data_IF_483762189829
#
_entry.id   IF_483762189829
#
_cell.length_a   1.000
_cell.length_b   1.000
_cell.length_c   1.000
_cell.angle_alpha   90.00
_cell.angle_beta   90.00
_cell.angle_gamma   90.00
#
_symmetry.space_group_name_H-M   'P 1'
#
loop_
_entity.id
_entity.type
_entity.pdbx_description
1 polymer ?
#
# COMPACT_ATOMS: atom_id res chain seq x y z
N UNK A 1 -0.11 -10.29 -16.93
CA UNK A 1 -0.48 -8.78 -17.41
C UNK A 1 -0.85 -7.69 -16.43
N UNK A 2 -1.05 -6.41 -16.33
CA UNK A 2 -0.49 -5.56 -15.33
C UNK A 2 -2.02 -4.56 -15.99
N UNK A 3 -2.58 -4.08 -14.26
CA UNK A 3 -3.52 -2.92 -14.42
C UNK A 3 -2.76 -1.52 -14.35
N UNK A 4 -3.10 -0.69 -14.75
CA UNK A 4 -2.72 0.92 -14.92
C UNK A 4 -3.62 2.08 -14.23
N UNK A 5 -3.40 3.09 -13.63
CA UNK A 5 -3.93 4.29 -13.14
C UNK A 5 -2.72 5.04 -13.38
N UNK A 6 -3.15 6.15 -14.25
CA UNK A 6 -2.81 7.64 -14.05
C UNK A 6 -2.93 8.67 -12.86
N UNK A 7 -2.54 9.18 -12.47
CA UNK A 7 -2.38 10.34 -11.77
C UNK A 7 -1.84 11.42 -11.92
N UNK A 8 -2.60 12.60 -12.02
CA UNK A 8 -1.88 14.08 -12.92
C UNK A 8 -1.50 15.01 -11.41
N UNK A 9 -2.21 14.14 -10.45
CA UNK A 9 -1.46 15.21 -9.25
C UNK A 9 -1.57 15.06 -8.05
N UNK A 10 -1.13 15.09 -7.02
CA UNK A 10 -1.11 14.64 -5.51
C UNK A 10 -2.10 14.75 -5.26
N UNK A 11 -3.52 15.37 -5.41
CA UNK A 11 -4.69 15.13 -4.49
C UNK A 11 -5.57 13.67 -5.62
N UNK A 12 -5.32 13.51 -6.97
CA UNK A 12 -5.91 12.49 -7.36
C UNK A 12 -4.71 11.34 -7.34
N UNK A 13 -3.91 11.29 -6.70
CA UNK A 13 -3.02 10.09 -6.22
C UNK A 13 -3.58 10.12 -4.79
N UNK A 14 -4.13 10.83 -4.16
CA UNK A 14 -5.15 10.66 -2.78
C UNK A 14 -6.27 10.51 -2.99
N UNK A 15 -6.90 10.35 -4.06
CA UNK A 15 -8.44 9.92 -4.43
C UNK A 15 -7.98 8.72 -5.05
N UNK A 16 -7.38 8.58 -5.81
CA UNK A 16 -6.99 6.85 -5.79
C UNK A 16 -6.62 5.77 -4.89
N UNK A 17 -6.30 6.65 -4.22
CA UNK A 17 -5.71 5.44 -2.83
C UNK A 17 -6.90 5.14 -2.05
N UNK A 18 -8.06 6.29 -1.91
CA UNK A 18 -9.19 6.54 -0.75
C UNK A 18 -10.40 5.56 -1.84
N UNK A 19 -10.61 4.89 -3.11
CA UNK A 19 -10.53 4.12 -3.81
C UNK A 19 -10.21 3.07 -3.86
N UNK A 20 -9.10 2.89 -3.40
CA UNK A 20 -8.29 1.54 -3.72
C UNK A 20 -8.92 0.82 -2.72
N UNK A 21 -8.85 1.75 -0.98
CA UNK A 21 -9.02 1.02 0.23
C UNK A 21 -10.41 0.52 0.29
N UNK A 22 -11.01 0.97 -0.64
CA UNK A 22 -12.74 0.39 -1.00
C UNK A 22 -12.19 -1.63 -1.21
N UNK A 23 -11.60 -1.81 -1.37
CA UNK A 23 -11.21 -3.13 -1.97
C UNK A 23 -10.62 -3.78 -0.86
N UNK A 24 -10.16 -3.55 0.03
CA UNK A 24 -9.05 -4.07 0.52
C UNK A 24 -10.03 -4.84 1.78
N UNK A 25 -9.54 -5.99 2.27
CA UNK A 25 -9.91 -7.10 3.33
C UNK A 25 -8.95 -6.96 4.32
N UNK A 26 -9.46 -7.64 5.76
CA UNK A 26 -8.54 -7.27 6.34
C UNK A 26 -7.70 -8.95 6.16
N UNK A 27 -6.61 -8.77 6.73
CA UNK A 27 -5.21 -9.49 6.04
C UNK A 27 -4.37 -9.70 4.91
N UNK A 28 -4.62 -8.00 4.02
CA UNK A 28 -4.59 -7.66 2.92
C UNK A 28 -2.79 -7.14 3.23
N UNK A 29 -1.62 -7.78 2.46
CA UNK A 29 -0.43 -6.95 2.78
C UNK A 29 -0.32 -6.34 1.18
N UNK A 30 0.33 -5.27 0.84
CA UNK A 30 0.51 -4.15 -0.04
C UNK A 30 2.01 -3.84 -0.09
N UNK A 31 2.51 -4.21 -1.12
CA UNK A 31 4.47 -3.86 -1.46
C UNK A 31 4.01 -2.74 -2.37
N UNK A 32 4.37 -1.85 -1.99
CA UNK A 32 4.88 -0.34 -2.84
C UNK A 32 5.95 -0.34 -3.38
N UNK A 33 6.55 -0.08 -4.48
CA UNK A 33 7.99 -0.28 -5.16
C UNK A 33 8.19 1.11 -5.88
N UNK A 34 9.09 1.57 -6.43
CA UNK A 34 9.14 3.08 -7.14
C UNK A 34 10.70 4.07 -6.73
N UNK A 35 10.78 4.80 -7.17
CA UNK A 35 12.03 5.75 -7.02
C UNK A 35 11.25 6.40 -5.92
N UNK A 36 12.25 6.89 -5.04
CA UNK A 36 12.16 8.35 -4.38
C UNK A 36 11.35 9.28 -5.03
N UNK A 37 10.35 9.62 -4.15
CA UNK A 37 9.25 10.52 -4.24
C UNK A 37 8.27 10.34 -5.59
N UNK A 38 8.29 8.87 -5.82
CA UNK A 38 7.11 8.75 -6.75
C UNK A 38 5.88 8.58 -6.22
N UNK A 39 5.40 8.89 -5.16
CA UNK A 39 3.80 8.76 -4.62
C UNK A 39 3.76 7.81 -4.01
N UNK A 40 4.31 6.74 -3.34
CA UNK A 40 3.93 5.68 -2.08
C UNK A 40 3.37 6.65 -1.03
N UNK A 41 4.05 7.25 -0.93
CA UNK A 41 3.05 7.44 0.92
C UNK A 41 2.02 8.56 -0.07
N UNK A 42 1.93 9.36 -0.67
CA UNK A 42 0.88 9.85 -1.15
C UNK A 42 -0.54 8.92 -1.51
N UNK A 43 -0.02 7.99 -2.16
CA UNK A 43 -1.18 6.51 -2.17
C UNK A 43 -1.36 6.20 -0.79
N UNK A 44 -0.86 5.99 0.03
CA UNK A 44 -0.71 5.32 1.67
C UNK A 44 -1.73 6.67 2.08
N UNK A 45 -1.24 7.60 1.88
CA UNK A 45 -2.45 8.44 3.01
C UNK A 45 -3.86 8.29 2.43
N UNK A 46 -4.22 8.67 1.62
CA UNK A 46 -4.98 7.79 0.87
C UNK A 46 -6.09 6.56 1.01
N UNK A 47 -5.26 6.04 1.22
CA UNK A 47 -5.62 4.08 2.07
C UNK A 47 -6.09 4.95 2.98
N UNK A 48 -5.31 5.20 3.97
CA UNK A 48 -5.42 5.41 5.29
C UNK A 48 -6.83 6.11 5.47
N UNK A 49 -6.92 7.25 4.76
CA UNK A 49 -8.36 8.07 4.53
C UNK A 49 -9.09 7.77 4.23
N UNK A 50 -9.64 6.54 3.22
CA UNK A 50 -10.09 5.49 3.04
C UNK A 50 -10.73 4.51 3.83
N UNK A 51 -9.37 4.45 4.78
CA UNK A 51 -10.16 3.36 6.29
C UNK A 51 -9.95 4.35 7.29
N UNK A 52 -10.60 4.93 7.08
CA UNK A 52 -10.90 6.19 8.15
C UNK A 52 -10.25 6.38 9.46
N UNK A 53 -8.82 6.47 8.83
CA UNK A 53 -7.73 6.61 9.95
C UNK A 53 -7.73 7.97 10.22
N UNK A 54 -7.81 8.74 11.68
CA UNK A 54 -7.98 10.34 11.62
C UNK A 54 -7.14 10.97 12.08
N UNK A 55 -5.64 9.86 12.32
CA UNK A 55 -4.37 10.97 12.34
C UNK A 55 -3.65 11.20 11.05
N UNK A 56 -2.58 12.09 11.52
CA UNK A 56 -1.74 12.19 10.05
C UNK A 56 -0.98 10.69 9.49
N UNK A 57 -1.29 10.45 8.47
CA UNK A 57 0.22 9.26 7.78
C UNK A 57 1.35 10.22 7.27
N UNK A 58 2.50 10.27 8.00
CA UNK A 58 3.53 10.24 7.08
C UNK A 58 4.69 9.28 7.02
N UNK A 59 5.48 8.90 6.36
CA UNK A 59 6.47 7.70 6.04
C UNK A 59 6.96 7.61 7.32
N UNK A 60 7.25 6.39 7.36
CA UNK A 60 8.09 6.10 9.05
C UNK A 60 9.49 6.12 9.09
N UNK A 61 9.89 7.41 9.35
CA UNK A 61 11.49 7.48 9.07
C UNK A 61 12.22 6.96 10.13
N UNK A 62 12.27 6.91 11.41
CA UNK A 62 12.59 6.05 12.58
C UNK A 62 12.45 5.11 12.90
N UNK A 63 11.08 4.46 13.05
CA UNK A 63 10.55 2.94 13.13
C UNK A 63 10.23 2.93 12.14
N UNK A 64 10.54 1.59 11.42
CA UNK A 64 10.16 0.80 10.43
C UNK A 64 8.80 0.29 10.60
N UNK A 65 7.59 0.16 11.34
CA UNK A 65 6.54 0.18 11.10
C UNK A 65 5.70 1.49 12.25
N UNK A 66 4.43 1.91 11.55
CA UNK A 66 3.62 2.43 12.30
C UNK A 66 2.32 2.01 12.41
N UNK A 67 1.72 2.21 13.56
CA UNK A 67 0.02 1.20 13.50
C UNK A 67 -0.76 3.03 13.45
N UNK A 68 -1.70 2.74 12.96
CA UNK A 68 -3.27 3.45 12.58
C UNK A 68 -4.32 2.69 12.64
N UNK A 69 -5.09 3.27 13.68
CA UNK A 69 -6.33 3.10 13.98
C UNK A 69 -7.25 3.54 13.01
N UNK A 70 -7.94 2.04 12.61
CA UNK A 70 -8.99 2.30 11.47
C UNK A 70 -10.45 2.38 11.92
N UNK A 71 -11.45 3.14 11.23
CA UNK A 71 -12.79 3.58 11.31
C UNK A 71 -13.51 1.66 11.55
N UNK A 72 -14.43 1.52 12.93
CA UNK A 72 -14.76 0.43 12.70
C UNK A 72 -16.15 0.24 11.30
N UNK A 73 -16.34 1.23 10.64
CA UNK A 73 -17.40 1.39 9.20
C UNK A 73 -16.38 0.12 8.29
N UNK A 74 -14.79 0.61 8.60
CA UNK A 74 -14.34 -0.19 7.03
C UNK A 74 -13.96 -1.49 7.35
N UNK A 75 -14.30 -2.60 8.60
CA UNK A 75 -13.82 -3.30 9.08
C UNK A 75 -12.87 -3.97 8.62
N UNK A 76 -11.69 -3.00 8.86
CA UNK A 76 -10.56 -3.22 9.14
C UNK A 76 -10.35 -2.61 10.63
N UNK A 77 -8.78 -2.93 11.37
CA UNK A 77 -8.98 -2.71 12.91
C UNK A 77 -8.13 -1.79 12.71
N UNK A 78 -6.19 -2.23 12.01
CA UNK A 78 -5.44 -1.30 11.95
C UNK A 78 -4.68 -1.09 10.99
N UNK A 79 -3.68 -0.17 10.41
CA UNK A 79 -3.21 -0.08 9.23
C UNK A 79 -1.81 -0.13 9.75
N UNK A 80 -0.86 -1.09 9.41
CA UNK A 80 0.44 -0.83 9.62
C UNK A 80 1.12 -0.35 8.20
N UNK A 81 1.84 0.97 8.66
CA UNK A 81 2.42 1.45 7.90
C UNK A 81 4.21 0.74 8.00
N UNK A 82 4.51 0.47 6.98
CA UNK A 82 6.22 0.14 6.90
C UNK A 82 7.05 0.50 6.04
N UNK A 83 8.34 0.91 6.15
CA UNK A 83 8.83 1.46 5.44
C UNK A 83 10.45 0.65 5.44
N UNK A 84 10.71 -0.28 4.69
CA UNK A 84 12.06 -1.19 4.30
C UNK A 84 12.95 -0.62 3.68
N UNK A 85 13.32 0.79 3.36
CA UNK A 85 13.92 0.78 2.79
C UNK A 85 15.50 0.90 3.37
N UNK A 86 15.60 0.89 4.85
CA UNK A 86 16.56 1.04 5.41
C UNK A 86 17.32 -0.18 6.50
N UNK A 87 16.31 -1.08 5.73
CA UNK A 87 17.04 -2.66 6.87
C UNK A 87 18.15 -3.13 5.58
N UNK A 88 19.01 -3.58 6.12
CA UNK A 88 20.22 -4.19 5.59
C UNK A 88 19.48 -5.84 5.59
N UNK A 89 18.88 -6.55 5.81
CA UNK A 89 18.69 -8.00 5.30
C UNK A 89 17.00 -8.54 5.33
N UNK A 90 16.87 -9.27 4.99
CA UNK A 90 15.65 -10.77 4.85
C UNK A 90 15.01 -10.73 6.90
N UNK A 91 15.90 -10.80 7.43
CA UNK A 91 15.88 -11.10 8.89
C UNK A 91 15.33 -10.03 9.60
N UNK A 92 15.81 -8.55 9.69
CA UNK A 92 14.96 -7.50 10.20
C UNK A 92 13.41 -6.71 9.77
N UNK A 93 13.40 -7.85 8.03
CA UNK A 93 11.73 -7.40 7.82
C UNK A 93 10.90 -8.84 8.19
N UNK A 94 12.16 -9.96 8.50
CA UNK A 94 11.15 -11.43 9.20
C UNK A 94 11.06 -10.48 10.48
N UNK A 95 11.61 -10.09 11.35
CA UNK A 95 11.60 -9.57 12.93
C UNK A 95 10.50 -8.43 13.45
N UNK A 96 10.20 -8.15 11.75
CA UNK A 96 8.43 -7.33 12.05
C UNK A 96 7.78 -7.63 12.46
N UNK A 97 7.67 -9.47 11.71
CA UNK A 97 6.28 -9.96 11.78
C UNK A 97 4.86 -9.12 11.29
N UNK A 98 5.26 -9.15 10.07
CA UNK A 98 4.15 -8.07 9.09
C UNK A 98 2.69 -9.25 9.51
N UNK A 99 3.08 -10.76 9.04
CA UNK A 99 2.15 -11.15 8.87
C UNK A 99 1.03 -11.73 9.91
N UNK A 100 1.68 -11.94 11.13
CA UNK A 100 1.28 -11.94 12.26
C UNK A 100 0.08 -10.65 12.59
N UNK A 101 0.73 -9.41 12.32
CA UNK A 101 0.18 -8.08 12.55
C UNK A 101 -1.18 -8.41 11.82
N UNK A 102 -1.05 -8.45 10.91
CA UNK A 102 -2.56 -8.42 9.81
C UNK A 102 -3.35 -9.57 9.92
N UNK A 103 -2.94 -11.03 10.34
CA UNK A 103 -3.98 -12.10 11.29
C UNK A 103 -5.08 -11.36 12.20
N UNK A 104 -4.49 -10.35 12.47
CA UNK A 104 -5.51 -10.21 14.05
C UNK A 104 -6.68 -8.54 12.87
N UNK A 105 -6.63 -8.77 12.29
CA UNK A 105 -7.88 -7.93 11.74
C UNK A 105 -6.93 -6.38 10.91
N UNK A 106 -5.81 -6.69 10.64
CA UNK A 106 -5.37 -5.31 10.34
C UNK A 106 -4.96 -5.79 8.78
N UNK A 107 -4.41 -4.30 7.90
CA UNK A 107 -3.94 -4.55 6.81
C UNK A 107 -2.26 -4.18 6.98
N UNK A 108 -1.25 -4.15 6.10
CA UNK A 108 -0.21 -3.94 6.18
C UNK A 108 0.15 -3.08 4.65
N UNK A 109 0.69 -2.02 4.40
CA UNK A 109 1.25 -1.15 3.63
C UNK A 109 2.78 -0.96 3.93
N UNK A 110 3.83 -1.70 2.88
CA UNK A 110 5.15 -2.04 3.07
C UNK A 110 5.94 -1.11 1.78
N UNK A 111 6.59 0.41 2.24
CA UNK A 111 6.90 0.98 0.98
C UNK A 111 8.25 0.04 0.78
N UNK A 112 9.06 0.43 -0.27
CA UNK A 112 10.33 -0.20 -0.72
C UNK A 112 9.77 -1.86 -0.55
N UNK A 113 8.71 -2.02 -1.32
CA UNK A 113 8.06 -3.69 -1.07
C UNK A 113 9.02 -4.66 -1.78
N UNK A 114 9.81 -4.08 -2.70
CA UNK A 114 10.56 -4.96 -3.48
C UNK A 114 11.73 -5.60 -2.85
N UNK A 115 12.27 -5.25 -1.67
CA UNK A 115 12.84 -5.51 -0.66
C UNK A 115 12.38 -6.47 0.54
N UNK A 116 11.23 -6.86 0.47
CA UNK A 116 10.04 -7.40 1.34
C UNK A 116 9.77 -8.99 0.30
N UNK A 117 9.59 -8.62 -0.78
CA UNK A 117 8.80 -9.63 -2.05
C UNK A 117 9.48 -11.23 -1.50
N UNK A 118 10.56 -11.13 -1.25
CA UNK A 118 11.12 -12.64 -0.97
C UNK A 118 10.09 -13.55 0.24
N UNK A 119 9.72 -12.45 1.03
CA UNK A 119 9.50 -12.91 2.10
C UNK A 119 7.63 -12.95 1.88
N UNK A 120 7.07 -12.36 1.38
CA UNK A 120 5.83 -11.67 1.49
C UNK A 120 5.10 -11.59 -0.24
N UNK A 121 5.90 -12.27 -1.10
CA UNK A 121 5.25 -11.42 -2.39
C UNK A 121 4.41 -12.44 -3.03
N UNK A 122 4.09 -13.61 -1.99
CA UNK A 122 3.08 -14.61 -2.83
C UNK A 122 1.99 -14.45 -2.21
N UNK A 123 1.69 -13.62 -0.89
CA UNK A 123 0.80 -13.34 -0.34
C UNK A 123 0.29 -12.00 -0.56
N UNK A 124 0.65 -11.27 -1.31
CA UNK A 124 0.80 -9.60 -1.10
C UNK A 124 0.69 -9.25 -2.29
N UNK A 125 -0.71 -8.06 -2.61
CA UNK A 125 -0.68 -6.76 -3.55
C UNK A 125 0.90 -6.47 -4.28
N UNK A 126 1.07 -6.68 -5.39
CA UNK A 126 2.28 -5.52 -5.53
C UNK A 126 1.83 -4.34 -6.62
N UNK A 127 2.39 -3.28 -5.97
CA UNK A 127 2.18 -2.11 -6.98
C UNK A 127 3.24 -1.44 -7.18
N UNK A 128 3.46 -0.72 -7.78
CA UNK A 128 4.94 -0.08 -8.53
C UNK A 128 4.08 1.58 -8.94
N UNK A 129 4.97 2.57 -9.07
CA UNK A 129 4.79 3.72 -9.22
C UNK A 129 5.86 3.61 -10.56
N UNK A 130 5.35 4.95 -11.76
CA UNK A 130 6.05 5.31 -12.66
C UNK A 130 6.34 6.97 -12.51
N UNK A 131 7.29 7.56 -12.31
CA UNK A 131 6.99 8.72 -12.40
C UNK A 131 7.42 9.18 -14.32
N UNK A 132 6.34 10.05 -14.48
CA UNK A 132 6.25 10.31 -15.81
C UNK A 132 6.54 12.06 -16.07
N UNK A 133 6.42 12.47 -14.85
CA UNK A 133 6.64 14.15 -15.13
C UNK A 133 6.64 14.49 -13.99
N UNK A 134 6.70 15.69 -13.60
CA UNK A 134 7.11 16.24 -12.50
C UNK A 134 5.61 16.03 -11.29
N UNK A 135 4.32 16.27 -12.03
CA UNK A 135 2.91 15.29 -11.18
C UNK A 135 1.92 14.35 -11.30
N UNK A 136 2.67 13.79 -13.16
CA UNK A 136 2.10 12.82 -13.33
C UNK A 136 2.67 11.37 -13.03
N UNK A 137 1.82 10.52 -12.62
CA UNK A 137 2.31 8.81 -12.26
C UNK A 137 1.80 7.81 -12.53
N UNK A 138 1.90 7.04 -12.94
CA UNK A 138 1.55 5.57 -13.31
C UNK A 138 0.99 4.74 -11.89
N UNK A 139 0.68 4.48 -12.10
CA UNK A 139 0.19 3.78 -10.86
C UNK A 139 0.25 2.04 -11.30
N UNK A 140 1.14 1.05 -11.09
CA UNK A 140 0.52 -0.26 -11.68
C UNK A 140 0.27 -1.33 -10.90
N UNK A 141 -0.47 -2.14 -11.12
CA UNK A 141 -0.71 -3.29 -10.30
C UNK A 141 -0.56 -4.30 -11.07
N UNK A 142 0.18 -5.77 -10.42
CA UNK A 142 0.40 -6.78 -10.73
C UNK A 142 -0.78 -7.37 -10.90
N UNK A 143 -1.74 -7.95 -11.91
CA UNK A 143 -3.11 -8.44 -12.31
C UNK A 143 -3.17 -10.18 -11.40
N UNK A 144 -1.47 -10.89 -11.29
CA UNK A 144 -2.05 -11.93 -10.66
C UNK A 144 -1.74 -11.83 -9.18
N UNK A 145 -1.41 -10.72 -8.95
CA UNK A 145 -1.35 -10.62 -7.23
C UNK A 145 -2.65 -9.88 -6.21
N UNK A 146 -3.93 -9.75 -6.83
CA UNK A 146 -4.63 -9.07 -6.40
C UNK A 146 -5.90 -10.14 -5.87
N UNK A 147 -5.79 -11.69 -6.65
CA UNK A 147 -6.65 -12.25 -6.47
C UNK A 147 -8.33 -12.46 -6.66
N UNK A 148 -9.33 -12.67 -6.22
CA UNK A 148 -10.58 -12.72 -6.12
C UNK A 148 -10.88 -10.88 -6.38
N UNK A 149 -9.78 -9.90 -5.85
CA UNK A 149 -10.34 -8.39 -6.22
C UNK A 149 -9.95 -8.08 -7.69
N UNK A 150 -9.67 -8.97 -8.37
CA UNK A 150 -9.45 -8.14 -9.90
C UNK A 150 -10.25 -7.82 -10.91
N UNK A 151 -11.41 -8.16 -10.29
CA UNK A 151 -12.45 -7.13 -11.15
C UNK A 151 -12.97 -5.97 -10.86
N UNK A 152 -12.67 -5.68 -9.39
CA UNK A 152 -13.04 -3.91 -8.56
C UNK A 152 -11.65 -3.52 -8.88
N UNK A 153 -10.17 -4.27 -9.15
CA UNK A 153 -9.31 -2.98 -9.57
C UNK A 153 -9.11 -2.94 -11.13
N UNK A 154 -9.90 -4.00 -11.99
CA UNK A 154 -10.08 -3.25 -13.28
C UNK A 154 -10.71 -2.02 -13.34
N UNK A 155 -11.93 -1.90 -12.87
CA UNK A 155 -13.16 -1.21 -12.03
C UNK A 155 -12.45 0.39 -11.51
N UNK A 156 -11.57 0.30 -10.87
CA UNK A 156 -10.66 0.71 -10.22
C UNK A 156 -9.62 2.14 -11.46
N UNK A 157 -9.10 0.81 -12.27
CA UNK A 157 -8.28 1.24 -13.26
C UNK A 157 -9.04 1.84 -14.44
N UNK A 158 -10.19 1.98 -14.59
CA UNK A 158 -10.96 2.70 -15.67
C UNK A 158 -11.48 4.33 -15.30
N UNK A 159 -11.16 4.80 -13.54
CA UNK A 159 -11.61 5.95 -13.29
C UNK A 159 -10.14 6.90 -13.79
#
# INVERSE_FOLDING_TARGET
>A
MTLQRRTSSLSETHAAGRELATLLEPGDIILLSGQLGAGKTALTQGIAAGLGVSERVTSPTFTLVRQHACSVESGITTLHHADVYRTNSLDEIEDLALHELVEQGGVAIIEWGEMAAPLLGAAAWRIRFEVIDDEVRDIIIDESSVGTRLDGVREWTSK
#
